data_IF_720611150635
#
_entry.id   IF_720611150635
#
_cell.length_a   1.000
_cell.length_b   1.000
_cell.length_c   1.000
_cell.angle_alpha   90.00
_cell.angle_beta   90.00
_cell.angle_gamma   90.00
#
_symmetry.space_group_name_H-M   'P 1'
#
loop_
_entity.id
_entity.type
_entity.pdbx_description
1 polymer ?
#
# COMPACT_ATOMS: atom_id res chain seq x y z
N UNK A 1 8.58 0.92 2.96
CA UNK A 1 9.28 2.15 3.59
C UNK A 1 10.27 2.37 2.37
N UNK A 2 11.41 1.92 2.06
CA UNK A 2 11.86 1.85 0.57
C UNK A 2 11.65 1.52 -0.98
N UNK A 3 10.38 0.96 -0.89
CA UNK A 3 9.75 0.80 -2.76
C UNK A 3 8.92 2.39 -2.62
N UNK A 4 8.11 2.21 -1.57
CA UNK A 4 7.36 3.53 -1.20
C UNK A 4 7.40 4.69 -1.70
N UNK A 5 8.60 5.25 -1.05
CA UNK A 5 9.85 6.34 -0.94
C UNK A 5 10.19 6.32 -2.06
N UNK A 6 10.83 5.54 -2.74
CA UNK A 6 11.34 5.45 -4.26
C UNK A 6 10.24 6.03 -4.84
N UNK A 7 9.27 5.48 -4.97
CA UNK A 7 8.10 5.72 -6.33
C UNK A 7 7.72 6.59 -6.33
N UNK A 8 7.46 7.55 -4.91
CA UNK A 8 6.57 8.55 -4.48
C UNK A 8 7.51 9.61 -4.62
N UNK A 9 9.02 9.34 -4.61
CA UNK A 9 9.89 10.64 -4.72
C UNK A 9 10.26 10.88 -6.38
N UNK A 10 9.89 10.17 -7.39
CA UNK A 10 9.96 10.16 -8.44
C UNK A 10 8.60 10.87 -9.38
N UNK A 11 8.45 12.09 -10.03
CA UNK A 11 7.46 12.31 -10.96
C UNK A 11 6.89 11.21 -11.76
N UNK A 12 5.07 10.86 -11.34
CA UNK A 12 4.53 10.53 -12.08
C UNK A 12 4.34 9.92 -13.79
N UNK A 13 5.01 11.27 -14.06
CA UNK A 13 5.31 11.43 -15.28
C UNK A 13 6.20 10.83 -16.03
N UNK A 14 7.57 10.96 -14.99
CA UNK A 14 8.84 10.51 -15.18
C UNK A 14 8.63 8.55 -15.48
N UNK A 15 7.81 7.80 -14.34
CA UNK A 15 7.22 6.90 -14.96
C UNK A 15 7.01 6.34 -16.40
N UNK A 16 5.71 7.05 -16.08
CA UNK A 16 4.86 7.06 -17.54
C UNK A 16 6.42 7.19 -19.19
N UNK A 17 7.19 8.20 -18.88
CA UNK A 17 8.33 8.05 -19.61
C UNK A 17 9.37 6.94 -19.69
N UNK A 18 9.71 6.74 -18.67
CA UNK A 18 10.03 4.98 -18.73
C UNK A 18 9.44 4.16 -19.38
N UNK A 19 8.13 3.80 -18.79
CA UNK A 19 7.26 2.96 -18.89
C UNK A 19 7.17 2.66 -20.50
N UNK A 20 6.92 4.25 -21.00
CA UNK A 20 6.41 4.00 -22.30
C UNK A 20 8.14 4.29 -23.75
N UNK A 21 9.36 5.15 -22.90
CA UNK A 21 10.41 5.13 -24.27
C UNK A 21 11.13 4.17 -23.74
N UNK A 22 11.76 3.33 -22.40
CA UNK A 22 12.60 2.43 -22.37
C UNK A 22 12.06 1.12 -22.51
N UNK A 23 11.16 0.61 -22.11
CA UNK A 23 10.32 -0.53 -21.86
C UNK A 23 9.33 -0.53 -23.32
N UNK A 24 9.16 0.61 -24.20
CA UNK A 24 8.44 0.15 -25.30
C UNK A 24 7.28 -0.29 -25.39
N UNK A 25 6.52 0.27 -24.35
CA UNK A 25 5.09 -0.08 -24.00
C UNK A 25 4.27 0.71 -25.15
N UNK A 26 3.25 0.17 -25.16
CA UNK A 26 2.06 1.23 -26.09
C UNK A 26 1.44 1.59 -24.94
N UNK A 27 0.92 3.08 -25.61
CA UNK A 27 0.41 4.59 -24.86
C UNK A 27 -0.58 4.13 -23.75
N UNK A 28 -1.25 3.07 -23.79
CA UNK A 28 -1.84 2.42 -22.81
C UNK A 28 -1.95 1.71 -21.84
N UNK A 29 -0.98 0.75 -22.46
CA UNK A 29 -0.42 -0.38 -21.06
C UNK A 29 0.86 0.75 -19.99
N UNK A 30 1.52 1.12 -20.43
CA UNK A 30 2.82 2.14 -20.46
C UNK A 30 1.94 3.25 -19.15
N UNK A 31 0.75 3.70 -19.49
CA UNK A 31 0.31 4.63 -18.55
C UNK A 31 -0.47 3.54 -17.93
N UNK A 32 -1.23 2.55 -17.44
CA UNK A 32 -2.04 1.53 -16.70
C UNK A 32 -1.05 0.91 -15.73
N UNK A 33 0.28 0.50 -16.38
CA UNK A 33 1.99 0.12 -15.35
C UNK A 33 2.04 1.28 -14.64
N UNK A 34 2.57 3.02 -15.30
CA UNK A 34 2.92 3.72 -14.26
C UNK A 34 2.07 4.06 -13.26
N UNK A 35 0.70 4.23 -13.56
CA UNK A 35 -0.22 4.80 -12.51
C UNK A 35 -0.71 3.55 -11.50
N UNK A 36 -0.82 1.99 -11.59
CA UNK A 36 -0.78 1.15 -10.94
C UNK A 36 0.40 1.25 -10.13
N UNK A 37 1.91 1.14 -10.37
CA UNK A 37 3.22 1.49 -9.10
C UNK A 37 2.80 2.78 -8.60
N UNK A 38 2.65 3.27 -9.38
CA UNK A 38 2.50 4.84 -8.08
C UNK A 38 1.29 4.64 -6.88
N UNK A 39 0.37 4.37 -7.59
CA UNK A 39 -1.17 4.19 -6.82
C UNK A 39 -1.15 2.93 -5.94
N UNK A 40 -0.32 2.22 -6.05
CA UNK A 40 0.09 0.59 -4.86
C UNK A 40 0.81 1.67 -3.96
N UNK A 41 1.90 2.36 -4.54
CA UNK A 41 2.95 2.86 -3.77
C UNK A 41 2.12 4.09 -2.50
N UNK A 42 1.63 4.83 -2.75
CA UNK A 42 0.12 5.45 -2.20
C UNK A 42 -0.43 4.80 -1.41
N UNK A 43 -0.96 3.83 -1.25
CA UNK A 43 -2.29 3.08 -1.26
C UNK A 43 -1.55 2.02 0.50
N UNK A 44 -0.40 1.86 -0.20
CA UNK A 44 0.62 0.88 0.97
C UNK A 44 0.36 2.12 2.23
N UNK A 45 0.81 3.06 2.14
CA UNK A 45 0.63 4.27 2.76
C UNK A 45 -0.19 4.77 3.82
N UNK A 46 -1.08 4.45 3.02
CA UNK A 46 -2.70 4.76 3.77
C UNK A 46 -3.08 3.55 4.54
N UNK A 47 -3.07 2.39 3.87
CA UNK A 47 -3.02 1.13 4.81
C UNK A 47 -2.48 0.64 5.81
N UNK A 48 -1.05 1.38 5.82
CA UNK A 48 -0.42 1.52 6.78
C UNK A 48 -0.36 2.64 8.22
N UNK A 49 -0.58 3.52 7.45
CA UNK A 49 -1.16 4.95 8.53
C UNK A 49 -2.63 4.34 8.59
N UNK A 50 -4.01 3.72 8.35
CA UNK A 50 -4.87 2.90 8.77
C UNK A 50 -4.66 1.97 9.97
N UNK A 51 -4.01 0.92 9.61
CA UNK A 51 -3.68 -0.23 10.58
C UNK A 51 -2.63 0.67 12.19
N UNK A 52 -1.96 1.28 11.94
CA UNK A 52 -1.24 2.05 12.57
C UNK A 52 -2.04 3.17 13.16
N UNK A 53 -3.27 3.18 12.68
CA UNK A 53 -4.49 4.39 13.62
C UNK A 53 -5.22 3.70 14.80
N UNK A 54 -5.26 2.25 14.79
CA UNK A 54 -6.05 1.28 15.76
C UNK A 54 -5.35 1.63 16.97
N UNK A 55 -6.04 1.28 18.08
CA UNK A 55 -5.51 1.72 20.05
C UNK A 55 -5.10 0.25 20.10
N UNK A 56 -4.08 0.45 20.63
CA UNK A 56 -3.51 -1.32 20.84
C UNK A 56 -4.54 -1.74 22.12
N UNK A 57 -5.33 -1.39 22.92
CA UNK A 57 -6.59 -1.91 23.70
C UNK A 57 -7.59 -2.73 22.87
N UNK A 58 -7.67 -2.09 21.31
CA UNK A 58 -8.44 -3.64 20.65
C UNK A 58 -7.75 -4.64 20.67
N UNK A 59 -6.13 -4.99 20.79
CA UNK A 59 -5.59 -6.22 20.83
C UNK A 59 -5.93 -6.84 22.14
N UNK A 60 -5.77 -5.69 22.76
CA UNK A 60 -5.66 -6.21 24.82
C UNK A 60 -6.63 -6.72 25.30
N UNK A 61 -8.22 -6.15 24.18
CA UNK A 61 -9.89 -6.94 24.65
C UNK A 61 -9.85 -8.01 24.07
N UNK A 62 -9.30 -7.84 22.64
CA UNK A 62 -9.14 -9.52 22.18
C UNK A 62 -8.35 -10.60 22.73
N UNK A 63 -7.13 -10.28 23.31
CA UNK A 63 -6.73 -11.01 23.76
C UNK A 63 -7.31 -11.76 25.01
N UNK A 64 -8.17 -10.80 25.75
CA UNK A 64 -9.07 -11.48 26.91
C UNK A 64 -10.09 -11.62 26.81
N UNK A 65 -10.36 -11.68 25.68
CA UNK A 65 -12.11 -12.66 25.21
C UNK A 65 -11.43 -13.88 24.50
N UNK A 66 -10.05 -14.89 24.52
CA UNK A 66 -9.64 -15.90 24.16
C UNK A 66 -9.23 -15.67 22.62
N UNK A 67 -9.45 -14.57 22.29
CA UNK A 67 -8.68 -14.74 20.55
C UNK A 67 -7.63 -15.16 20.74
N UNK A 68 -6.98 -15.59 19.86
CA UNK A 68 -5.19 -15.56 19.16
C UNK A 68 -5.03 -14.40 18.53
N UNK A 69 -3.78 -13.84 18.39
CA UNK A 69 -3.36 -12.77 17.42
C UNK A 69 -3.81 -12.40 15.61
N UNK A 70 -3.91 -14.08 15.44
CA UNK A 70 -4.83 -14.13 14.02
C UNK A 70 -5.63 -13.41 13.81
N UNK A 71 -6.49 -14.59 15.07
CA UNK A 71 -8.31 -13.81 14.71
C UNK A 71 -8.44 -11.88 14.81
N UNK A 72 -7.23 -11.90 16.06
CA UNK A 72 -7.86 -10.43 16.24
C UNK A 72 -7.35 -9.39 14.88
N UNK A 73 -6.39 -10.16 14.49
CA UNK A 73 -5.89 -9.26 13.43
C UNK A 73 -7.45 -9.41 12.00
N UNK A 74 -7.88 -10.81 11.68
CA UNK A 74 -8.95 -10.77 10.97
C UNK A 74 -10.05 -10.14 11.08
N UNK A 75 -10.47 -10.01 12.51
CA UNK A 75 -11.68 -9.95 12.86
C UNK A 75 -12.14 -8.46 13.62
N UNK A 76 -10.53 -7.63 14.30
CA UNK A 76 -10.86 -6.65 14.59
C UNK A 76 -9.68 -5.91 14.10
N UNK A 77 -9.02 -5.87 13.27
CA UNK A 77 -8.02 -5.18 13.36
C UNK A 77 -8.25 -4.53 11.63
N UNK A 78 -8.48 -5.59 11.13
CA UNK A 78 -8.22 -5.04 9.55
C UNK A 78 -9.92 -5.11 9.05
N UNK A 79 -11.08 -5.49 9.96
CA UNK A 79 -11.74 -4.82 8.92
C UNK A 79 -12.34 -3.19 9.55
#
# INVERSE_FOLDING_TARGET
SIYVEFVRNVPNLLWIFIIFLVFQLKSTAAGITSFTVFTSAALAEIIRGGLNSIDHGQTEAGLSQGFNNKQIFIYIIFP
#
